data_IF_621450762820
#
_entry.id   IF_621450762820
#
_cell.length_a   1.000
_cell.length_b   1.000
_cell.length_c   1.000
_cell.angle_alpha   90.00
_cell.angle_beta   90.00
_cell.angle_gamma   90.00
#
_symmetry.space_group_name_H-M   'P 1'
#
loop_
_entity.id
_entity.type
_entity.pdbx_description
1 polymer ?
#
# COMPACT_ATOMS: atom_id res chain seq x y z
N UNK A 1 0.31 -0.64 12.94
CA UNK A 1 -0.36 -0.77 11.59
C UNK A 1 -0.26 0.22 10.49
N UNK A 2 -0.24 1.69 11.24
CA UNK A 2 0.21 2.48 9.81
C UNK A 2 1.38 2.77 9.87
N UNK A 3 1.98 2.69 11.16
CA UNK A 3 3.58 2.92 10.54
C UNK A 3 4.25 1.69 9.80
N UNK A 4 3.54 0.37 9.77
CA UNK A 4 4.26 -0.32 9.52
C UNK A 4 3.31 -0.31 7.69
N UNK A 5 2.14 -0.17 7.35
CA UNK A 5 2.37 0.59 6.07
C UNK A 5 2.92 1.67 5.36
N UNK A 6 3.44 2.36 5.99
CA UNK A 6 4.46 3.48 5.96
C UNK A 6 5.36 2.72 5.49
N UNK A 7 6.23 2.15 5.98
CA UNK A 7 7.20 1.59 5.86
C UNK A 7 7.28 0.27 4.70
N UNK A 8 6.55 -0.67 4.78
CA UNK A 8 6.21 -1.44 3.58
C UNK A 8 6.24 -0.50 2.12
N UNK A 9 5.56 1.02 2.10
CA UNK A 9 5.64 1.94 1.40
C UNK A 9 6.52 2.08 0.85
N UNK A 10 7.44 2.78 1.73
CA UNK A 10 8.91 3.40 1.86
C UNK A 10 9.68 2.23 1.08
N UNK A 11 9.73 1.03 1.59
CA UNK A 11 10.45 -0.03 1.09
C UNK A 11 10.52 -0.41 -0.41
N UNK A 12 8.44 -0.17 -0.55
CA UNK A 12 8.63 -0.88 -2.64
C UNK A 12 9.11 0.43 -3.32
N UNK A 13 8.58 1.92 -2.49
CA UNK A 13 9.14 2.86 -3.63
C UNK A 13 10.59 2.65 -3.67
N UNK A 14 11.58 2.52 -2.97
CA UNK A 14 13.14 2.16 -2.71
C UNK A 14 13.39 1.39 -3.77
N UNK A 15 12.75 -0.09 -3.73
CA UNK A 15 12.87 -0.84 -4.69
C UNK A 15 12.31 -0.33 -6.30
N UNK A 16 12.01 0.69 -6.44
CA UNK A 16 11.51 1.11 -7.56
C UNK A 16 10.09 0.95 -8.05
N UNK A 17 9.31 0.16 -7.45
CA UNK A 17 7.87 -0.46 -7.89
C UNK A 17 7.20 0.85 -7.98
N UNK A 18 6.02 0.33 -9.00
CA UNK A 18 4.75 0.84 -9.47
C UNK A 18 3.53 1.45 -8.29
N UNK A 19 3.77 2.48 -8.35
CA UNK A 19 2.71 2.90 -7.41
C UNK A 19 1.08 2.10 -7.49
N UNK A 20 0.30 1.74 -8.48
CA UNK A 20 -0.23 0.13 -8.70
C UNK A 20 0.03 -0.99 -7.61
N UNK A 21 1.36 -1.02 -8.37
CA UNK A 21 1.89 -2.76 -7.48
C UNK A 21 1.91 -2.23 -6.02
N UNK A 22 2.22 -1.28 -5.39
CA UNK A 22 2.64 -1.29 -4.04
C UNK A 22 1.63 -0.83 -3.13
N UNK A 23 0.36 -0.40 -3.66
CA UNK A 23 -1.51 -0.24 -3.19
C UNK A 23 -1.52 -2.01 -3.36
N UNK A 24 -1.55 -2.71 -4.59
CA UNK A 24 -1.72 -4.39 -4.24
C UNK A 24 -1.58 -4.65 -2.93
N UNK A 25 0.05 -4.90 -3.22
CA UNK A 25 0.69 -5.66 -2.18
C UNK A 25 0.25 -4.70 -0.64
N UNK A 26 -0.30 -3.93 -0.28
CA UNK A 26 -0.96 -3.24 0.87
C UNK A 26 -2.07 -4.02 1.11
N UNK A 27 -3.06 -3.57 0.21
CA UNK A 27 -4.28 -3.80 0.22
C UNK A 27 -4.53 -5.39 0.67
N UNK A 28 -3.49 -6.83 -0.07
CA UNK A 28 -3.41 -7.89 0.22
C UNK A 28 -2.81 -8.12 1.88
N UNK A 29 -2.49 -7.18 2.05
CA UNK A 29 -1.23 -7.83 3.23
C UNK A 29 -2.34 -7.24 4.52
N UNK A 30 -2.66 -6.24 4.63
CA UNK A 30 -3.94 -5.19 5.31
C UNK A 30 -4.90 -4.98 5.37
N UNK A 31 -5.67 -5.88 4.44
CA UNK A 31 -7.41 -6.02 4.30
C UNK A 31 -7.92 -6.63 5.69
N UNK A 32 -7.11 -7.91 6.14
CA UNK A 32 -7.51 -8.73 6.92
C UNK A 32 -7.75 -8.08 8.29
N UNK A 33 -7.47 -6.71 8.55
CA UNK A 33 -7.80 -5.84 9.72
C UNK A 33 -9.08 -5.00 9.09
N UNK A 34 -9.53 -4.95 7.84
CA UNK A 34 -10.80 -4.01 8.09
C UNK A 34 -10.27 -3.68 5.97
N UNK A 35 -11.76 -2.48 5.78
CA UNK A 35 -11.97 -2.52 4.46
C UNK A 35 -10.92 -1.16 4.75
N UNK A 36 -9.81 -1.26 3.47
CA UNK A 36 -8.96 0.15 2.89
C UNK A 36 -10.29 1.38 3.14
N UNK A 37 -9.38 2.38 3.31
CA UNK A 37 -9.82 3.49 3.04
C UNK A 37 -10.10 3.38 1.51
N UNK A 38 -11.23 4.18 1.31
CA UNK A 38 -11.61 4.58 -0.11
C UNK A 38 -10.70 5.81 -0.86
N UNK A 39 -9.56 5.73 -1.42
CA UNK A 39 -8.56 6.41 -2.02
C UNK A 39 -9.01 6.58 -3.24
N UNK A 40 -9.22 7.42 -3.65
CA UNK A 40 -9.48 7.79 -5.25
C UNK A 40 -7.76 7.57 -6.04
N UNK A 41 -8.21 7.07 -7.42
CA UNK A 41 -6.97 6.04 -7.78
C UNK A 41 -6.80 7.67 -9.27
N UNK A 42 -4.71 7.87 -9.16
CA UNK A 42 -5.34 9.34 -10.04
C UNK A 42 -5.31 8.30 -11.65
N UNK A 43 -5.54 9.18 -12.55
CA UNK A 43 -5.79 8.64 -13.84
C UNK A 43 -4.03 8.64 -14.18
#
# INVERSE_FOLDING_TARGET
MCLDITRDVMRMKGEGKPLAAIRAAIDEKYLRFGPATPTPRPN
#
